data_IF_807957882218
#
_entry.id   IF_807957882218
#
_cell.length_a   1.000
_cell.length_b   1.000
_cell.length_c   1.000
_cell.angle_alpha   90.00
_cell.angle_beta   90.00
_cell.angle_gamma   90.00
#
_symmetry.space_group_name_H-M   'P 1'
#
loop_
_entity.id
_entity.type
_entity.pdbx_description
1 polymer ?
#
# COMPACT_ATOMS: atom_id res chain seq x y z
N UNK A 1 -1.15 -4.26 69.41
CA UNK A 1 -1.50 -5.20 67.76
C UNK A 1 -2.57 -4.17 67.38
N UNK A 2 -2.35 -3.19 66.53
CA UNK A 2 -3.29 -2.83 65.41
C UNK A 2 -2.64 -3.37 64.04
N UNK A 3 -3.36 -3.50 62.97
CA UNK A 3 -3.00 -3.75 61.81
C UNK A 3 -2.63 -2.86 60.83
N UNK A 4 -1.71 -3.26 60.04
CA UNK A 4 -1.11 -2.21 58.72
C UNK A 4 -1.81 -1.82 57.72
N UNK A 5 -1.45 -0.56 57.44
CA UNK A 5 -2.22 0.34 56.00
C UNK A 5 -1.90 -0.95 54.72
N UNK A 6 -3.31 -1.35 54.10
CA UNK A 6 -3.29 -1.61 52.49
C UNK A 6 -3.66 -0.72 51.26
N UNK A 7 -3.12 0.33 51.20
CA UNK A 7 -3.63 1.34 49.97
C UNK A 7 -2.94 0.66 48.80
N UNK A 8 -4.05 -0.06 48.44
CA UNK A 8 -4.18 -0.75 46.79
C UNK A 8 -3.59 0.76 46.08
N UNK A 9 -2.55 0.76 45.54
CA UNK A 9 -2.00 1.73 44.64
C UNK A 9 -3.08 1.66 43.24
N UNK A 10 -3.84 1.97 42.62
CA UNK A 10 -4.89 1.97 41.29
C UNK A 10 -4.20 2.67 40.21
N UNK A 11 -3.23 1.60 40.05
CA UNK A 11 -3.02 1.69 38.19
C UNK A 11 -4.01 2.98 37.66
N UNK A 12 -3.92 4.01 36.82
CA UNK A 12 -4.76 4.69 36.38
C UNK A 12 -5.05 3.73 35.26
N UNK A 13 -6.52 3.93 35.05
CA UNK A 13 -6.92 3.12 33.96
C UNK A 13 -7.01 3.91 32.79
N UNK A 14 -6.36 4.51 32.65
CA UNK A 14 -6.22 5.36 30.94
C UNK A 14 -4.78 5.42 30.79
N UNK A 15 -3.92 4.66 31.19
CA UNK A 15 -2.78 4.28 31.48
C UNK A 15 -2.88 4.23 29.75
N UNK A 16 -1.22 4.29 29.15
CA UNK A 16 -1.55 3.62 27.78
C UNK A 16 -0.45 2.20 28.27
N UNK A 17 -1.66 1.02 27.67
CA UNK A 17 -1.16 -0.09 28.15
C UNK A 17 0.30 -0.54 27.20
N UNK A 18 1.23 -1.40 27.66
CA UNK A 18 2.25 -1.64 26.99
C UNK A 18 1.32 -3.19 25.81
N UNK A 19 2.45 -2.89 24.65
CA UNK A 19 1.72 -3.70 23.49
C UNK A 19 2.56 -5.07 24.14
N UNK A 20 1.54 -6.03 23.20
CA UNK A 20 2.01 -7.42 23.56
C UNK A 20 3.09 -7.81 22.64
N UNK A 21 2.94 -7.10 21.64
CA UNK A 21 4.17 -7.23 20.79
C UNK A 21 5.37 -6.16 20.68
N UNK A 22 6.35 -5.70 20.52
CA UNK A 22 7.38 -4.87 19.82
C UNK A 22 6.75 -4.51 18.67
N UNK A 23 6.39 -3.03 18.75
CA UNK A 23 6.07 -2.31 17.13
C UNK A 23 7.50 -2.32 16.19
N UNK A 24 6.88 -3.09 15.12
CA UNK A 24 7.83 -3.51 13.88
C UNK A 24 8.14 -2.66 12.60
N UNK A 25 6.96 -1.54 12.88
CA UNK A 25 7.06 -0.89 12.07
C UNK A 25 8.12 0.82 12.10
N UNK A 26 8.91 1.02 11.73
CA UNK A 26 9.83 2.04 11.62
C UNK A 26 9.91 3.34 11.13
N UNK A 27 8.86 3.03 9.78
CA UNK A 27 8.79 3.93 8.82
C UNK A 27 7.19 4.04 8.18
N UNK A 28 6.40 5.06 8.54
CA UNK A 28 5.44 4.99 6.95
C UNK A 28 5.03 5.61 6.22
N UNK A 29 4.59 5.25 5.16
CA UNK A 29 4.64 6.79 3.61
C UNK A 29 3.44 6.86 3.38
N UNK A 30 2.87 7.72 3.46
CA UNK A 30 1.38 8.36 3.24
C UNK A 30 1.23 8.45 1.97
N UNK A 31 0.50 7.77 0.92
CA UNK A 31 0.60 8.17 -0.90
C UNK A 31 -0.85 8.63 -0.44
N UNK A 32 -1.08 9.58 -1.67
CA UNK A 32 -2.57 10.23 -1.73
C UNK A 32 -2.09 9.97 -3.34
N UNK A 33 -3.31 8.58 -3.30
CA UNK A 33 -3.04 8.25 -5.42
C UNK A 33 -4.71 8.67 -5.26
N UNK A 34 -4.85 9.17 -6.74
CA UNK A 34 -6.13 9.75 -7.72
C UNK A 34 -7.01 8.62 -7.63
N UNK A 35 -8.00 7.93 -7.09
CA UNK A 35 -8.52 6.48 -7.56
C UNK A 35 -8.14 5.37 -6.85
N UNK A 36 -6.85 5.83 -6.14
CA UNK A 36 -6.56 4.68 -5.46
C UNK A 36 -5.22 3.62 -6.02
N UNK A 37 -4.99 2.85 -5.93
CA UNK A 37 -3.74 1.94 -6.44
C UNK A 37 -4.66 0.75 -7.20
N UNK A 38 -4.90 0.45 -8.53
CA UNK A 38 -5.45 -0.64 -9.15
C UNK A 38 -4.43 -1.73 -8.88
N UNK A 39 -5.57 -3.54 -8.47
CA UNK A 39 -4.83 -4.36 -8.43
C UNK A 39 -4.43 -4.69 -10.03
N UNK A 40 -4.57 -3.97 -10.99
CA UNK A 40 -4.52 -4.36 -12.18
C UNK A 40 -2.94 -3.32 -12.57
N UNK A 41 -2.61 -2.49 -12.03
CA UNK A 41 -1.56 -1.65 -12.30
C UNK A 41 -0.61 -1.92 -11.14
N UNK A 42 -0.53 -2.59 -10.38
CA UNK A 42 0.50 -3.36 -10.03
C UNK A 42 1.11 -4.63 -10.31
N UNK A 43 0.06 -5.87 -10.36
CA UNK A 43 1.19 -7.26 -9.97
C UNK A 43 0.74 -7.56 -11.95
N UNK A 44 0.09 -7.39 -12.44
CA UNK A 44 -0.32 -7.94 -14.47
C UNK A 44 1.18 -7.24 -15.27
N UNK A 45 1.04 -8.41 -15.84
CA UNK A 45 2.40 -8.47 -16.89
C UNK A 45 1.30 -7.95 -18.18
N UNK A 46 1.25 -7.45 -18.52
CA UNK A 46 0.85 -6.46 -19.85
C UNK A 46 1.82 -6.21 -21.00
N UNK A 47 2.07 -7.71 -21.57
CA UNK A 47 2.92 -7.92 -22.78
C UNK A 47 2.83 -7.07 -23.77
N UNK A 48 1.11 -6.74 -24.59
CA UNK A 48 0.97 -5.97 -25.28
C UNK A 48 1.05 -4.50 -24.70
N UNK A 49 1.48 -3.80 -23.56
CA UNK A 49 1.67 -2.05 -23.39
C UNK A 49 3.28 -2.45 -23.96
N UNK A 50 3.95 -3.53 -23.66
CA UNK A 50 5.95 -3.47 -23.49
C UNK A 50 5.42 -3.33 -25.07
N UNK A 51 5.03 -4.14 -26.02
CA UNK A 51 5.29 -4.02 -27.48
C UNK A 51 4.61 -2.51 -27.92
N UNK A 52 3.64 -2.25 -27.14
CA UNK A 52 3.51 -0.75 -28.48
C UNK A 52 3.69 0.50 -27.36
N UNK A 53 4.56 0.25 -26.31
CA UNK A 53 5.34 1.31 -25.89
C UNK A 53 5.96 2.71 -26.56
N UNK A 54 5.23 3.55 -26.16
CA UNK A 54 5.34 5.12 -26.76
C UNK A 54 4.18 5.01 -28.07
N UNK A 55 3.46 4.49 -28.62
CA UNK A 55 2.69 4.48 -29.19
C UNK A 55 1.33 5.21 -28.76
N UNK A 56 0.47 6.21 -29.63
CA UNK A 56 -0.57 6.69 -29.12
C UNK A 56 -1.75 5.74 -28.85
N UNK A 57 -2.77 6.22 -28.23
CA UNK A 57 -3.71 5.32 -27.80
C UNK A 57 -4.61 4.83 -28.92
N UNK A 58 -4.83 3.80 -28.56
CA UNK A 58 -5.63 3.20 -29.95
C UNK A 58 -6.93 2.75 -29.71
N UNK A 59 -7.52 3.69 -28.53
CA UNK A 59 -9.26 4.16 -28.14
C UNK A 59 -9.09 5.78 -28.25
N UNK A 60 -10.76 6.09 -28.00
CA UNK A 60 -11.27 7.41 -27.61
C UNK A 60 -10.85 7.67 -26.35
N UNK A 61 -10.64 8.80 -26.04
CA UNK A 61 -9.91 9.37 -24.95
C UNK A 61 -11.71 10.04 -23.94
N UNK A 62 -11.59 9.32 -22.66
CA UNK A 62 -12.94 9.70 -22.05
C UNK A 62 -12.96 10.85 -22.01
N UNK A 63 -13.93 11.20 -21.92
CA UNK A 63 -14.76 12.80 -22.19
C UNK A 63 -14.30 13.78 -20.79
N UNK A 64 -13.93 12.98 -19.96
CA UNK A 64 -13.27 13.72 -19.03
C UNK A 64 -11.62 13.46 -18.56
N UNK A 65 -10.96 14.11 -18.99
CA UNK A 65 -9.71 14.49 -18.90
C UNK A 65 -9.33 15.59 -17.74
N UNK A 66 -9.01 15.52 -16.75
CA UNK A 66 -8.43 16.06 -16.10
C UNK A 66 -7.08 17.03 -16.16
N UNK A 67 -5.87 15.58 -17.02
CA UNK A 67 -4.84 16.15 -17.53
C UNK A 67 -4.41 15.80 -18.72
N UNK A 68 -3.73 16.11 -20.07
CA UNK A 68 -3.11 15.67 -20.42
C UNK A 68 -2.72 14.57 -20.87
N UNK A 69 -3.27 13.16 -21.12
CA UNK A 69 -2.96 11.64 -21.59
C UNK A 69 -1.50 12.25 -22.62
N UNK A 70 -0.79 11.31 -21.91
CA UNK A 70 0.67 10.84 -23.08
C UNK A 70 0.34 9.49 -23.78
N UNK A 71 0.89 9.44 -24.88
CA UNK A 71 1.36 7.73 -25.27
C UNK A 71 1.39 6.74 -23.90
N UNK A 72 0.96 5.41 -24.70
CA UNK A 72 1.29 4.12 -24.42
C UNK A 72 2.57 4.02 -23.56
N UNK A 73 2.72 3.94 -21.95
CA UNK A 73 3.56 3.35 -21.05
C UNK A 73 4.07 2.26 -21.10
N UNK A 74 5.53 1.79 -21.27
CA UNK A 74 5.03 0.23 -20.56
C UNK A 74 5.65 0.43 -19.32
N UNK A 75 5.61 -0.74 -18.59
CA UNK A 75 6.40 -0.60 -17.48
C UNK A 75 7.18 -0.38 -16.93
N UNK A 76 8.04 0.71 -16.17
CA UNK A 76 9.77 1.00 -15.89
C UNK A 76 10.05 -0.16 -15.42
N UNK A 77 9.33 -1.26 -15.05
CA UNK A 77 10.09 -2.15 -13.84
C UNK A 77 9.97 -3.59 -14.56
N UNK A 78 10.91 -4.24 -14.48
CA UNK A 78 11.05 -5.23 -15.14
C UNK A 78 10.30 -6.32 -14.43
N UNK A 79 9.46 -7.00 -14.95
CA UNK A 79 8.29 -8.31 -14.11
C UNK A 79 9.40 -9.23 -14.24
N UNK A 80 9.50 -10.07 -13.40
CA UNK A 80 10.04 -11.23 -13.05
C UNK A 80 8.88 -12.33 -12.22
N UNK A 81 8.81 -13.48 -13.09
CA UNK A 81 8.18 -14.49 -12.40
C UNK A 81 8.81 -14.70 -11.13
N UNK A 82 8.05 -14.52 -10.09
CA UNK A 82 8.40 -15.57 -8.47
C UNK A 82 7.04 -15.98 -8.36
N UNK A 83 7.39 -17.36 -9.13
CA UNK A 83 6.36 -18.30 -8.61
C UNK A 83 6.76 -20.05 -9.28
N UNK A 84 6.87 -20.43 -8.24
CA UNK A 84 7.40 -21.85 -8.36
C UNK A 84 5.83 -22.51 -8.45
N UNK A 85 5.31 -23.92 -9.10
CA UNK A 85 4.05 -24.48 -8.92
C UNK A 85 3.69 -24.65 -7.65
N UNK A 86 2.66 -23.66 -7.18
CA UNK A 86 1.73 -24.07 -5.67
C UNK A 86 1.01 -25.13 -5.99
N UNK A 87 1.56 -26.11 -5.60
CA UNK A 87 0.94 -27.41 -5.30
C UNK A 87 0.12 -27.38 -4.24
#
# INVERSE_FOLDING_TARGET
MLAGEARGERSDPLAVGVPHFPARAKRVIFLFLHGGMSHVDSFDKKPELVKRNGQPLPFAKPAFEFAPTGNLLASPWKFRVHGGESG
#
